data_IF_620863216061
#
_entry.id   IF_620863216061
#
_cell.length_a   1.000
_cell.length_b   1.000
_cell.length_c   1.000
_cell.angle_alpha   90.00
_cell.angle_beta   90.00
_cell.angle_gamma   90.00
#
_symmetry.space_group_name_H-M   'P 1'
#
loop_
_entity.id
_entity.type
_entity.pdbx_description
1 polymer ?
#
# COMPACT_ATOMS: atom_id res chain seq x y z
N UNK A 1 -7.36 -4.23 -20.26
CA UNK A 1 -8.70 -4.22 -19.19
C UNK A 1 -7.70 -4.03 -17.83
N UNK A 2 -7.44 -5.59 -17.14
CA UNK A 2 -7.45 -5.74 -15.39
C UNK A 2 -5.84 -5.63 -15.26
N UNK A 3 -4.84 -5.35 -16.68
CA UNK A 3 -3.40 -5.30 -16.35
C UNK A 3 -3.79 -3.66 -16.35
N UNK A 4 -3.62 -2.99 -17.06
CA UNK A 4 -3.99 -1.51 -17.26
C UNK A 4 -4.25 -0.96 -15.97
N UNK A 5 -5.69 -1.59 -15.45
CA UNK A 5 -6.01 -0.75 -13.87
C UNK A 5 -5.03 -1.27 -13.05
N UNK A 6 -4.14 -2.62 -12.66
CA UNK A 6 -3.59 -3.01 -11.79
C UNK A 6 -1.68 -2.03 -11.82
N UNK A 7 -1.56 -1.76 -13.01
CA UNK A 7 -0.58 -1.19 -13.55
C UNK A 7 -0.84 0.30 -12.61
N UNK A 8 -1.59 1.00 -13.51
CA UNK A 8 -1.89 2.44 -12.46
C UNK A 8 -2.56 1.90 -11.29
N UNK A 9 -2.76 1.22 -10.66
CA UNK A 9 -3.11 1.33 -9.00
C UNK A 9 -1.24 0.99 -8.33
N UNK A 10 -0.41 0.53 -8.67
CA UNK A 10 0.72 0.36 -8.49
C UNK A 10 1.54 1.66 -8.47
N UNK A 11 1.38 2.46 -9.63
CA UNK A 11 1.76 3.41 -9.70
C UNK A 11 1.27 4.49 -8.61
N UNK A 12 0.52 4.79 -8.38
CA UNK A 12 -0.14 5.31 -7.57
C UNK A 12 0.10 4.94 -6.16
N UNK A 13 0.17 3.89 -6.03
CA UNK A 13 0.21 3.34 -4.69
C UNK A 13 1.91 3.97 -4.20
N UNK A 14 2.38 3.87 -5.06
CA UNK A 14 3.99 3.90 -5.20
C UNK A 14 4.45 5.27 -4.70
N UNK A 15 3.57 6.24 -5.30
CA UNK A 15 3.71 7.72 -5.54
C UNK A 15 2.89 8.31 -3.82
N UNK A 16 1.99 7.22 -3.47
CA UNK A 16 1.47 7.65 -2.06
C UNK A 16 2.65 7.24 -0.90
N UNK A 17 2.69 6.04 -0.81
CA UNK A 17 3.99 5.51 0.43
C UNK A 17 4.74 6.20 0.36
N UNK A 18 5.50 6.25 -1.32
CA UNK A 18 6.74 7.77 -1.51
C UNK A 18 6.34 8.94 -0.61
N UNK A 19 5.34 9.40 -0.62
CA UNK A 19 4.69 10.85 -0.37
C UNK A 19 5.11 10.50 1.59
N UNK A 20 4.19 9.77 1.88
CA UNK A 20 3.69 9.62 3.27
C UNK A 20 5.60 9.38 4.10
N UNK A 21 6.54 8.23 3.06
CA UNK A 21 7.69 7.75 3.85
C UNK A 21 8.45 9.08 4.07
N UNK A 22 8.28 10.28 3.02
CA UNK A 22 9.21 11.45 3.07
C UNK A 22 8.40 12.33 4.54
N UNK A 23 7.43 12.27 4.38
CA UNK A 23 6.56 13.00 5.67
C UNK A 23 7.58 12.32 6.95
N UNK A 24 7.01 11.13 7.36
CA UNK A 24 7.72 10.38 8.82
C UNK A 24 9.04 10.40 8.63
N UNK A 25 9.75 10.30 7.64
CA UNK A 25 11.35 10.57 7.69
C UNK A 25 11.30 11.77 8.20
N UNK A 26 10.70 12.87 7.63
CA UNK A 26 11.06 14.49 8.83
C UNK A 26 10.17 14.86 10.05
N UNK A 27 9.60 14.08 10.26
CA UNK A 27 9.19 13.62 11.67
C UNK A 27 9.70 13.28 12.60
N UNK A 28 10.47 13.38 13.54
CA UNK A 28 11.14 13.32 14.89
C UNK A 28 10.14 12.57 15.59
N UNK A 29 10.04 11.30 16.13
CA UNK A 29 9.17 10.67 17.34
C UNK A 29 8.31 9.48 16.52
N UNK A 30 8.02 9.61 15.65
CA UNK A 30 7.59 8.95 14.82
C UNK A 30 8.21 7.01 15.34
N UNK A 31 7.11 6.78 16.56
CA UNK A 31 8.17 5.45 16.70
C UNK A 31 7.93 4.00 15.82
N UNK A 32 6.45 4.59 15.20
CA UNK A 32 5.90 3.22 14.39
C UNK A 32 6.27 3.20 13.19
N UNK A 33 7.12 4.12 12.73
CA UNK A 33 7.70 4.90 11.06
C UNK A 33 8.22 3.27 10.37
N UNK A 34 9.26 2.60 11.14
CA UNK A 34 9.78 1.41 10.24
C UNK A 34 8.91 0.11 10.01
N UNK A 35 7.95 0.03 10.94
CA UNK A 35 6.52 -0.86 10.89
C UNK A 35 5.47 -0.32 9.91
N UNK A 36 5.65 0.87 10.03
CA UNK A 36 5.11 1.37 8.35
C UNK A 36 5.21 0.97 7.24
N UNK A 37 6.67 1.49 7.24
CA UNK A 37 7.40 1.37 5.95
C UNK A 37 7.15 -0.35 5.80
N UNK A 38 7.45 -0.66 6.26
CA UNK A 38 7.24 -2.34 6.17
C UNK A 38 5.99 -3.04 5.51
N UNK A 39 4.77 -2.46 5.89
CA UNK A 39 3.60 -2.78 5.28
C UNK A 39 3.60 -2.42 4.36
N UNK A 40 4.49 -1.19 3.87
CA UNK A 40 4.59 -0.32 2.75
C UNK A 40 5.19 -1.36 1.39
N UNK A 41 6.40 -2.22 1.90
CA UNK A 41 6.91 -3.06 1.34
C UNK A 41 6.64 -4.06 0.71
N UNK A 42 5.54 -4.46 2.11
CA UNK A 42 5.06 -6.06 1.84
C UNK A 42 3.68 -5.58 1.03
N UNK A 43 2.83 -4.81 0.82
CA UNK A 43 1.89 -4.25 -0.43
C UNK A 43 2.20 -4.30 -1.71
N UNK A 44 3.39 -3.82 -2.00
CA UNK A 44 4.19 -3.34 -2.92
C UNK A 44 4.54 -4.98 -3.46
N UNK A 45 5.08 -5.61 -3.02
CA UNK A 45 5.70 -7.13 -2.95
C UNK A 45 4.48 -7.78 -3.47
N UNK A 46 3.05 -7.75 -2.86
CA UNK A 46 2.15 -8.65 -3.41
C UNK A 46 1.22 -8.21 -4.67
N UNK A 47 1.84 -6.63 -5.03
CA UNK A 47 1.49 -6.29 -6.07
C UNK A 47 1.58 -6.66 -7.13
N UNK A 48 3.35 -6.27 -6.88
CA UNK A 48 3.84 -7.45 -8.16
C UNK A 48 3.51 -9.25 -8.71
N UNK A 49 3.47 -9.40 -7.27
CA UNK A 49 2.64 -11.46 -7.48
C UNK A 49 1.48 -11.48 -8.09
N UNK A 50 0.50 -10.11 -7.82
CA UNK A 50 -0.68 -9.96 -9.03
C UNK A 50 -0.53 -10.01 -10.10
N UNK A 51 0.59 -8.80 -10.55
CA UNK A 51 0.60 -8.68 -11.66
C UNK A 51 1.99 -9.86 -12.48
N UNK A 52 2.66 -10.65 -11.35
CA UNK A 52 3.20 -11.85 -12.33
C UNK A 52 1.85 -12.77 -12.67
N UNK A 53 1.13 -13.01 -11.69
CA UNK A 53 -0.36 -13.85 -12.43
C UNK A 53 -1.26 -13.56 -13.32
N UNK A 54 -1.35 -12.11 -13.44
CA UNK A 54 -2.14 -11.47 -14.56
C UNK A 54 -1.94 -11.94 -15.91
N UNK A 55 -0.30 -12.17 -15.85
CA UNK A 55 0.79 -12.32 -16.56
C UNK A 55 0.59 -13.47 -16.78
N UNK A 56 0.61 -14.66 -16.26
CA UNK A 56 0.41 -16.13 -16.48
C UNK A 56 -0.71 -16.64 -16.89
N UNK A 57 -1.74 -15.61 -17.15
CA UNK A 57 -2.92 -15.71 -17.37
C UNK A 57 -4.46 -16.36 -16.18
N UNK A 58 -3.80 -16.52 -15.04
CA UNK A 58 -4.77 -16.69 -13.81
C UNK A 58 -6.06 -15.83 -13.72
N UNK A 59 -6.81 -16.16 -13.49
CA UNK A 59 -7.97 -15.69 -13.12
C UNK A 59 -8.04 -15.79 -11.53
N UNK A 60 -7.19 -14.09 -11.29
CA UNK A 60 -7.17 -13.60 -9.56
C UNK A 60 -8.18 -12.48 -9.02
N UNK A 61 -9.17 -12.57 -10.56
CA UNK A 61 -9.86 -10.94 -10.81
C UNK A 61 -10.77 -10.65 -8.71
N UNK A 62 -11.22 -11.66 -8.80
CA UNK A 62 -11.63 -11.50 -7.13
C UNK A 62 -11.05 -12.05 -6.26
N UNK A 63 -9.87 -12.37 -5.91
CA UNK A 63 -8.67 -12.26 -4.97
C UNK A 63 -7.90 -11.04 -5.03
N UNK A 64 -7.90 -11.05 -5.89
CA UNK A 64 -7.23 -9.75 -5.71
C UNK A 64 -8.13 -8.37 -5.48
N UNK A 65 -9.64 -8.16 -5.79
CA UNK A 65 -10.22 -7.46 -4.96
C UNK A 65 -10.35 -7.54 -3.95
N UNK A 66 -10.13 -8.50 -3.33
CA UNK A 66 -11.10 -9.24 -1.81
C UNK A 66 -9.67 -8.59 -0.97
N UNK A 67 -8.52 -8.94 -1.80
CA UNK A 67 -6.97 -8.25 -0.76
C UNK A 67 -7.10 -6.78 -0.66
N UNK A 68 -7.03 -6.21 -2.37
CA UNK A 68 -7.05 -4.67 -2.19
C UNK A 68 -8.07 -4.29 -1.59
N UNK A 69 -8.73 -4.29 -1.08
CA UNK A 69 -10.26 -3.35 -0.38
C UNK A 69 -9.63 -3.69 0.74
N UNK A 70 -9.58 -5.38 1.18
CA UNK A 70 -9.85 -5.35 2.83
C UNK A 70 -8.17 -4.57 3.46
N UNK A 71 -7.08 -4.70 2.78
CA UNK A 71 -5.26 -4.11 2.72
C UNK A 71 -5.84 -2.51 3.04
N UNK A 72 -6.35 -1.86 1.81
CA UNK A 72 -6.42 -0.66 1.85
C UNK A 72 -7.21 -0.07 3.05
N UNK A 73 -8.64 -0.84 3.07
CA UNK A 73 -9.57 0.00 4.35
C UNK A 73 -8.60 -0.45 5.67
N UNK A 74 -7.97 -1.37 6.34
CA UNK A 74 -7.43 -1.90 6.89
C UNK A 74 -6.68 -0.54 7.38
N UNK A 75 -5.57 -0.50 6.37
CA UNK A 75 -4.13 0.33 6.04
C UNK A 75 -4.49 1.96 6.72
N UNK A 76 -5.37 2.60 6.00
CA UNK A 76 -5.88 3.67 6.30
C UNK A 76 -6.67 4.17 7.73
N UNK A 77 -7.15 3.19 8.28
CA UNK A 77 -8.41 3.05 9.42
C UNK A 77 -7.10 2.89 10.77
N UNK A 78 -5.96 2.50 10.49
CA UNK A 78 -5.22 1.67 12.05
C UNK A 78 -3.68 2.09 11.33
N UNK A 79 -3.42 2.30 10.30
CA UNK A 79 -2.06 2.91 10.55
C UNK A 79 -1.60 4.26 10.05
N UNK A 80 -2.41 4.88 9.13
CA UNK A 80 -2.21 5.96 8.45
C UNK A 80 -2.87 7.17 9.26
N UNK A 81 -3.92 6.60 10.12
CA UNK A 81 -4.86 7.43 10.91
C UNK A 81 -4.03 7.89 12.19
N UNK A 82 -3.21 6.43 12.89
CA UNK A 82 -2.64 6.71 14.19
C UNK A 82 -1.85 7.47 14.00
N UNK A 83 -0.81 7.68 12.71
CA UNK A 83 0.12 8.31 12.16
C UNK A 83 -0.53 10.14 12.41
N UNK A 84 -1.79 10.39 11.72
CA UNK A 84 -2.34 11.51 11.61
C UNK A 84 -2.57 12.13 13.46
N UNK A 85 -3.52 11.37 13.83
CA UNK A 85 -4.13 11.43 15.22
C UNK A 85 -2.88 11.75 16.46
N UNK A 86 -1.67 11.50 16.20
CA UNK A 86 -1.11 11.64 17.18
C UNK A 86 0.57 12.46 16.88
N UNK A 87 0.76 12.70 15.47
CA UNK A 87 1.50 13.38 15.27
C UNK A 87 1.67 14.75 14.51
N UNK A 88 0.13 14.87 14.11
CA UNK A 88 0.06 16.21 12.81
C UNK A 88 -0.85 17.19 14.05
N UNK A 89 -1.37 16.98 15.23
CA UNK A 89 -2.21 18.20 15.47
C UNK A 89 -1.33 18.88 17.10
#
# INVERSE_FOLDING_TARGET
MARGILGGLSDYTKYHFDREEAIFTKYHGYELKAFHFEQHRQFVKQMGSFEEQLNSNADISAEMAAYLSKWLVRHIMTEDKVFFDAYTF
#
